data_IF_988351399752
#
_entry.id   IF_988351399752
#
_cell.length_a   1.000
_cell.length_b   1.000
_cell.length_c   1.000
_cell.angle_alpha   90.00
_cell.angle_beta   90.00
_cell.angle_gamma   90.00
#
_symmetry.space_group_name_H-M   'P 1'
#
loop_
_entity.id
_entity.type
_entity.pdbx_description
1 polymer ?
#
# COMPACT_ATOMS: atom_id res chain seq x y z
N UNK A 1 -18.10 34.56 -7.94
CA UNK A 1 -18.20 33.51 -6.78
C UNK A 1 -17.14 32.66 -6.95
N UNK A 2 -15.84 33.20 -5.94
CA UNK A 2 -14.66 32.80 -5.53
C UNK A 2 -14.76 31.17 -5.04
N UNK A 3 -14.57 30.58 -5.82
CA UNK A 3 -14.77 29.00 -4.71
C UNK A 3 -13.66 28.97 -3.50
N UNK A 4 -13.60 28.89 -3.08
CA UNK A 4 -12.87 28.87 -1.83
C UNK A 4 -12.27 27.08 -1.59
N UNK A 5 -11.29 26.49 -2.50
CA UNK A 5 -11.23 25.15 -2.22
C UNK A 5 -10.56 24.88 -0.59
N UNK A 6 -11.67 24.51 0.09
CA UNK A 6 -11.26 24.18 1.41
C UNK A 6 -10.25 23.22 1.29
N UNK A 7 -9.20 23.38 2.45
CA UNK A 7 -8.02 22.51 2.74
C UNK A 7 -8.54 21.59 3.36
N UNK A 8 -7.97 20.64 3.29
CA UNK A 8 -7.85 18.98 3.63
C UNK A 8 -8.49 19.42 5.23
N UNK A 9 -7.73 19.91 5.96
CA UNK A 9 -7.09 20.40 7.17
C UNK A 9 -8.49 21.33 7.85
N UNK A 10 -9.03 21.24 8.71
CA UNK A 10 -9.67 22.76 9.20
C UNK A 10 -8.68 24.27 9.25
N UNK A 11 -8.93 25.02 8.90
CA UNK A 11 -8.64 26.33 8.85
C UNK A 11 -8.71 26.50 10.39
N UNK A 12 -9.16 26.41 10.99
CA UNK A 12 -9.43 26.29 12.40
C UNK A 12 -7.84 25.90 13.61
N UNK A 13 -7.61 24.67 12.49
CA UNK A 13 -6.33 23.80 12.98
C UNK A 13 -5.22 24.96 12.89
N UNK A 14 -4.97 25.03 11.40
CA UNK A 14 -3.97 25.76 10.73
C UNK A 14 -3.58 27.34 11.24
N UNK A 15 -4.78 27.97 11.53
CA UNK A 15 -5.10 29.37 12.11
C UNK A 15 -4.20 29.06 13.94
N UNK A 16 -5.31 27.83 14.29
CA UNK A 16 -4.29 27.68 16.06
C UNK A 16 -3.13 27.64 15.90
N UNK A 17 -2.36 26.41 15.24
CA UNK A 17 -1.26 26.52 14.67
C UNK A 17 0.02 27.68 14.46
N UNK A 18 -0.85 28.53 13.47
CA UNK A 18 0.26 29.88 13.71
C UNK A 18 0.03 30.58 14.60
N UNK A 19 -1.37 30.78 15.01
CA UNK A 19 -1.51 31.93 16.58
C UNK A 19 -0.11 30.94 17.40
N UNK A 20 -0.29 29.54 17.28
CA UNK A 20 0.75 29.46 18.46
C UNK A 20 2.10 29.47 17.95
N UNK A 21 2.64 29.63 16.60
CA UNK A 21 3.75 30.07 16.43
C UNK A 21 4.31 31.44 16.80
N UNK A 22 2.95 32.22 16.20
CA UNK A 22 2.90 33.38 16.65
C UNK A 22 3.42 34.06 18.05
N UNK A 23 2.16 33.93 18.92
CA UNK A 23 2.27 33.63 20.36
C UNK A 23 4.01 33.19 20.88
N UNK A 24 4.23 32.22 20.93
CA UNK A 24 5.80 31.70 20.73
C UNK A 24 6.37 32.78 20.19
N UNK A 25 6.15 33.59 18.66
CA UNK A 25 7.24 34.10 18.78
C UNK A 25 7.40 35.60 19.43
N UNK A 26 5.94 35.87 19.56
CA UNK A 26 5.76 37.00 21.01
C UNK A 26 6.30 37.03 22.16
N UNK A 27 6.33 35.88 22.44
CA UNK A 27 6.90 35.42 24.04
C UNK A 27 8.46 35.66 23.76
N UNK A 28 9.11 34.69 22.84
CA UNK A 28 11.01 35.31 22.89
C UNK A 28 10.93 36.32 22.76
N UNK A 29 10.36 37.18 21.75
CA UNK A 29 10.73 38.96 21.78
C UNK A 29 9.98 39.76 22.87
N UNK A 30 9.49 39.09 23.41
CA UNK A 30 9.44 39.94 24.66
C UNK A 30 10.62 39.63 26.02
N UNK A 31 10.74 38.38 25.87
CA UNK A 31 11.95 37.45 26.78
C UNK A 31 13.07 38.30 26.47
N UNK A 32 13.14 38.31 24.87
CA UNK A 32 14.84 39.36 24.94
C UNK A 32 14.43 40.56 25.13
N UNK A 33 13.78 41.47 25.12
CA UNK A 33 13.08 42.57 25.29
C UNK A 33 13.19 42.73 27.08
N UNK A 34 12.94 41.34 27.66
CA UNK A 34 13.44 41.37 29.37
C UNK A 34 14.84 41.72 29.64
N UNK A 35 15.64 40.60 28.78
CA UNK A 35 17.08 40.19 29.22
C UNK A 35 17.59 41.13 28.70
N UNK A 36 17.27 42.53 27.49
CA UNK A 36 17.84 43.85 27.04
C UNK A 36 17.61 44.70 28.28
N UNK A 37 16.55 44.85 28.79
CA UNK A 37 16.32 45.97 29.75
C UNK A 37 16.87 45.57 31.34
N UNK A 38 17.42 43.91 31.92
CA UNK A 38 18.06 43.84 32.85
C UNK A 38 19.70 43.76 32.43
N UNK A 39 19.88 43.84 31.19
CA UNK A 39 21.55 44.38 31.15
C UNK A 39 21.49 45.51 30.90
N UNK A 40 20.66 46.69 30.53
CA UNK A 40 20.66 47.98 30.80
C UNK A 40 20.51 48.42 32.49
N UNK A 41 20.15 47.61 33.06
CA UNK A 41 19.69 47.91 34.45
C UNK A 41 21.14 47.44 35.28
N UNK A 42 21.75 46.34 34.41
CA UNK A 42 22.99 45.84 35.12
C UNK A 42 24.60 46.76 34.58
N UNK A 43 25.34 47.69 36.20
CA UNK A 43 26.40 48.27 35.42
C UNK A 43 27.17 47.89 34.93
N UNK A 44 27.62 46.72 34.93
CA UNK A 44 28.48 46.18 34.38
C UNK A 44 28.15 44.89 33.49
N UNK A 45 28.36 45.27 31.98
CA UNK A 45 27.37 44.29 30.80
C UNK A 45 28.58 43.24 31.34
N UNK A 46 28.88 42.23 31.74
CA UNK A 46 29.92 41.68 31.71
C UNK A 46 30.65 40.74 30.00
N UNK A 47 31.44 41.05 29.92
CA UNK A 47 31.32 39.48 28.31
C UNK A 47 30.99 38.40 27.98
N UNK A 48 30.91 37.93 29.49
CA UNK A 48 30.24 36.44 29.91
C UNK A 48 28.77 36.96 29.49
N UNK A 49 28.24 37.72 30.02
CA UNK A 49 26.56 37.79 29.60
C UNK A 49 26.78 38.24 28.07
N UNK A 50 27.37 38.76 27.64
CA UNK A 50 26.75 39.24 26.23
C UNK A 50 27.64 37.88 25.02
N UNK A 51 28.26 37.18 25.44
CA UNK A 51 28.70 35.98 25.28
C UNK A 51 27.84 34.90 25.36
N UNK A 52 26.97 34.76 26.87
CA UNK A 52 25.40 34.01 27.17
C UNK A 52 24.72 34.22 26.31
N UNK A 53 24.63 35.29 25.99
CA UNK A 53 23.52 35.62 25.31
C UNK A 53 23.24 35.23 23.79
N UNK A 54 24.66 35.86 23.23
CA UNK A 54 24.87 35.10 21.60
C UNK A 54 24.73 33.62 21.74
N UNK A 55 24.95 33.19 22.63
CA UNK A 55 25.25 31.33 22.62
C UNK A 55 23.56 31.06 22.55
N UNK A 56 22.82 31.84 23.23
CA UNK A 56 21.70 31.42 23.23
C UNK A 56 20.79 32.18 22.46
N UNK A 57 21.15 32.91 21.25
CA UNK A 57 20.22 33.21 20.68
C UNK A 57 20.72 32.39 18.86
N UNK A 58 22.12 31.70 19.25
CA UNK A 58 22.54 30.87 18.15
C UNK A 58 21.52 29.60 18.54
N UNK A 59 21.97 28.76 19.78
CA UNK A 59 21.02 28.24 20.05
C UNK A 59 19.43 27.71 19.83
N UNK A 60 18.40 29.41 20.00
CA UNK A 60 17.51 29.63 19.70
C UNK A 60 17.43 29.53 18.36
N UNK A 61 17.75 30.14 17.97
CA UNK A 61 17.94 30.09 16.05
C UNK A 61 17.94 28.58 15.24
N UNK A 62 18.95 27.73 16.01
CA UNK A 62 19.17 26.32 16.09
C UNK A 62 17.47 25.84 16.01
N UNK A 63 17.64 25.81 17.11
CA UNK A 63 16.30 24.81 17.68
C UNK A 63 14.88 25.51 16.96
N UNK A 64 14.70 26.69 16.47
CA UNK A 64 13.59 26.97 15.23
C UNK A 64 13.85 26.10 13.73
N UNK A 65 14.95 26.36 13.72
CA UNK A 65 15.34 25.93 12.00
C UNK A 65 15.42 24.23 12.06
N UNK A 66 15.73 23.37 13.28
CA UNK A 66 15.42 22.26 13.11
C UNK A 66 14.05 21.72 13.52
N UNK A 67 13.00 22.84 14.33
CA UNK A 67 11.74 22.43 14.02
C UNK A 67 10.75 22.56 12.70
N UNK A 68 11.56 23.24 11.81
CA UNK A 68 11.15 23.34 10.47
C UNK A 68 11.34 22.59 9.58
N UNK A 69 12.63 21.83 9.81
CA UNK A 69 12.96 20.79 9.34
C UNK A 69 12.46 19.40 9.71
N UNK A 70 11.43 19.51 10.73
CA UNK A 70 10.88 18.43 11.41
C UNK A 70 9.29 18.56 10.93
N UNK A 71 8.73 19.73 10.88
CA UNK A 71 7.27 19.93 9.79
C UNK A 71 7.73 19.37 8.25
N UNK A 72 9.04 20.25 7.67
CA UNK A 72 9.01 19.33 6.41
C UNK A 72 9.17 17.90 6.72
N UNK A 73 9.99 17.01 7.12
CA UNK A 73 9.70 15.88 7.30
C UNK A 73 8.56 14.86 7.69
N UNK A 74 7.83 15.66 8.93
CA UNK A 74 6.18 15.72 9.05
C UNK A 74 5.57 15.41 7.79
N UNK A 75 5.18 16.54 7.14
CA UNK A 75 4.74 16.59 5.82
C UNK A 75 5.21 15.46 4.72
N UNK A 76 6.17 15.41 4.68
CA UNK A 76 6.88 14.49 3.67
C UNK A 76 6.67 12.96 3.97
N UNK A 77 6.86 12.86 5.06
CA UNK A 77 5.91 11.18 5.76
C UNK A 77 4.52 11.16 5.55
N UNK A 78 3.93 11.97 5.50
CA UNK A 78 2.59 12.15 5.67
C UNK A 78 1.78 11.91 4.02
N UNK A 79 2.22 12.68 3.44
CA UNK A 79 2.13 12.01 2.06
C UNK A 79 2.59 11.09 1.17
N UNK A 80 3.73 10.97 1.66
CA UNK A 80 4.21 9.54 1.27
C UNK A 80 3.51 8.07 1.92
N UNK A 81 2.69 8.36 3.43
CA UNK A 81 1.91 7.68 3.81
C UNK A 81 0.49 7.72 3.06
N UNK A 82 -0.20 8.44 2.67
CA UNK A 82 -0.97 8.89 1.80
C UNK A 82 -1.03 8.41 0.20
N UNK A 83 0.10 8.39 0.01
CA UNK A 83 0.19 7.44 -1.46
C UNK A 83 0.46 6.02 -1.33
N UNK A 84 0.88 5.75 -0.56
CA UNK A 84 0.67 4.14 -0.45
C UNK A 84 -0.35 3.85 -0.06
N UNK A 85 -0.96 4.40 0.68
CA UNK A 85 -2.69 4.25 0.60
C UNK A 85 -3.35 4.37 -0.64
N UNK A 86 -3.56 5.57 -1.33
CA UNK A 86 -3.82 5.46 -2.84
C UNK A 86 -2.78 4.48 -4.04
N UNK A 87 -2.08 3.83 -3.80
CA UNK A 87 -1.09 2.78 -4.27
C UNK A 87 -1.95 1.17 -3.86
N UNK A 88 -2.10 1.45 -2.49
CA UNK A 88 -2.73 -0.01 -2.02
C UNK A 88 -4.19 -0.15 -3.08
N UNK A 89 -5.15 1.39 -2.67
CA UNK A 89 -6.39 1.32 -3.51
C UNK A 89 -6.43 0.36 -5.24
N UNK A 90 -5.40 1.11 -5.63
CA UNK A 90 -5.19 1.06 -7.00
C UNK A 90 -4.69 -0.40 -6.86
N UNK A 91 -3.78 -1.05 -6.04
CA UNK A 91 -3.41 -2.65 -6.05
C UNK A 91 -4.64 -3.42 -5.90
N UNK A 92 -5.74 -3.18 -5.26
CA UNK A 92 -6.82 -4.03 -4.82
C UNK A 92 -7.66 -3.93 -6.14
N UNK A 93 -7.77 -2.67 -6.95
CA UNK A 93 -8.95 -2.74 -7.78
C UNK A 93 -8.28 -3.45 -8.91
N UNK A 94 -6.83 -3.74 -9.13
CA UNK A 94 -6.31 -4.53 -9.84
C UNK A 94 -6.15 -5.47 -9.85
N UNK A 95 -5.81 -6.26 -8.71
CA UNK A 95 -6.34 -7.57 -8.15
C UNK A 95 -7.43 -8.55 -8.37
N UNK A 96 -8.69 -7.26 -7.89
CA UNK A 96 -10.59 -7.62 -8.38
C UNK A 96 -10.29 -7.84 -9.71
N UNK A 97 -9.69 -6.92 -10.74
CA UNK A 97 -9.39 -7.08 -12.13
C UNK A 97 -9.25 -7.97 -12.59
N UNK A 98 -7.96 -8.17 -12.08
CA UNK A 98 -7.49 -9.76 -12.73
C UNK A 98 -7.90 -11.01 -12.09
N UNK A 99 -8.55 -11.04 -10.82
CA UNK A 99 -10.02 -11.82 -10.45
C UNK A 99 -11.50 -11.74 -11.48
N UNK A 100 -11.59 -10.69 -12.01
CA UNK A 100 -12.79 -11.13 -13.12
C UNK A 100 -12.15 -11.29 -14.56
N UNK A 101 -10.88 -10.92 -15.11
CA UNK A 101 -10.19 -11.68 -16.74
C UNK A 101 -9.85 -13.29 -15.87
N UNK A 102 -9.52 -13.87 -15.06
CA UNK A 102 -9.05 -15.00 -14.21
C UNK A 102 -11.09 -15.71 -14.44
N UNK A 103 -11.67 -15.15 -14.05
CA UNK A 103 -13.40 -15.59 -14.06
C UNK A 103 -13.53 -15.48 -15.94
N UNK A 104 -13.40 -14.80 -16.39
CA UNK A 104 -13.75 -14.55 -18.29
C UNK A 104 -12.81 -15.28 -18.59
N UNK A 105 -11.54 -15.67 -18.42
CA UNK A 105 -10.83 -17.19 -18.63
C UNK A 105 -11.55 -18.57 -18.77
N UNK A 106 -12.20 -18.32 -17.42
CA UNK A 106 -12.84 -19.78 -16.87
C UNK A 106 -13.98 -19.84 -17.83
N UNK A 107 -14.74 -18.97 -17.56
CA UNK A 107 -16.08 -18.76 -18.79
C UNK A 107 -15.70 -19.07 -20.29
N UNK A 108 -14.79 -18.27 -20.57
CA UNK A 108 -14.04 -18.62 -21.86
C UNK A 108 -14.31 -20.20 -22.24
N UNK A 109 -12.96 -20.90 -20.99
CA UNK A 109 -12.30 -22.32 -21.41
C UNK A 109 -13.93 -23.15 -21.32
N UNK A 110 -14.72 -22.84 -20.54
CA UNK A 110 -16.05 -23.63 -20.39
C UNK A 110 -16.80 -23.91 -21.73
N UNK A 111 -16.95 -22.18 -21.84
CA UNK A 111 -17.62 -22.37 -23.22
C UNK A 111 -17.02 -22.61 -24.50
N UNK A 112 -15.74 -22.97 -24.17
CA UNK A 112 -15.24 -23.81 -25.61
C UNK A 112 -14.97 -25.26 -25.13
N UNK A 113 -14.73 -25.58 -24.15
CA UNK A 113 -14.97 -26.57 -23.58
C UNK A 113 -16.51 -27.37 -23.92
N UNK A 114 -17.59 -27.05 -23.34
CA UNK A 114 -18.54 -27.44 -23.75
C UNK A 114 -19.12 -27.65 -25.25
N UNK A 115 -18.45 -26.49 -25.62
CA UNK A 115 -18.84 -26.61 -27.51
C UNK A 115 -18.17 -28.36 -27.66
N UNK A 116 -17.37 -28.79 -27.01
CA UNK A 116 -16.14 -29.61 -27.45
C UNK A 116 -17.18 -30.88 -27.02
N UNK A 117 -18.05 -30.82 -26.12
CA UNK A 117 -18.95 -31.91 -25.88
C UNK A 117 -20.21 -32.58 -26.89
N UNK A 118 -20.19 -31.39 -28.06
CA UNK A 118 -21.02 -31.66 -29.23
C UNK A 118 -21.09 -33.08 -29.66
N UNK A 119 -22.47 -33.59 -30.28
CA UNK A 119 -22.06 -34.82 -31.39
C UNK A 119 -21.46 -34.43 -32.32
N UNK A 120 -20.71 -35.60 -32.54
CA UNK A 120 -19.70 -36.14 -33.45
C UNK A 120 -19.88 -35.38 -35.07
N UNK A 121 -20.60 -35.02 -35.35
CA UNK A 121 -21.34 -34.59 -36.31
C UNK A 121 -21.31 -32.92 -36.15
N UNK A 122 -21.11 -32.26 -34.96
CA UNK A 122 -20.81 -31.02 -34.52
C UNK A 122 -20.00 -30.45 -34.18
N UNK A 123 -19.21 -31.26 -34.30
CA UNK A 123 -17.20 -31.01 -33.75
C UNK A 123 -16.49 -30.34 -34.67
N UNK A 124 -16.75 -29.97 -35.95
CA UNK A 124 -16.27 -29.19 -36.75
C UNK A 124 -16.36 -27.71 -36.13
N UNK A 125 -14.96 -26.89 -36.45
CA UNK A 125 -14.51 -25.76 -35.96
C UNK A 125 -15.37 -24.81 -36.30
N UNK A 126 -16.29 -23.97 -35.88
CA UNK A 126 -17.10 -22.75 -36.67
C UNK A 126 -16.75 -21.40 -35.77
N UNK A 127 -17.17 -20.60 -36.71
CA UNK A 127 -17.23 -19.16 -36.34
C UNK A 127 -17.29 -18.73 -34.97
N UNK A 128 -17.98 -19.93 -34.53
CA UNK A 128 -18.35 -19.01 -33.18
C UNK A 128 -17.09 -20.24 -31.99
N UNK A 129 -16.67 -21.61 -32.18
CA UNK A 129 -15.31 -21.42 -31.92
C UNK A 129 -14.12 -20.56 -31.96
N UNK A 130 -14.08 -19.81 -33.04
CA UNK A 130 -12.94 -19.13 -33.66
C UNK A 130 -13.39 -17.79 -32.82
N UNK A 131 -14.24 -17.54 -32.77
CA UNK A 131 -14.09 -16.50 -32.01
C UNK A 131 -14.49 -16.61 -30.08
N UNK A 132 -14.25 -17.80 -29.84
CA UNK A 132 -14.00 -18.07 -28.55
C UNK A 132 -12.22 -18.27 -28.14
N UNK A 133 -12.00 -18.35 -29.09
CA UNK A 133 -10.44 -18.55 -29.28
C UNK A 133 -9.37 -17.03 -29.60
N UNK A 134 -10.42 -16.02 -30.16
CA UNK A 134 -10.05 -15.27 -30.39
C UNK A 134 -10.27 -14.35 -28.89
N UNK A 135 -11.37 -14.41 -28.44
CA UNK A 135 -11.25 -14.18 -27.15
C UNK A 135 -10.26 -14.37 -25.68
N UNK A 136 -10.34 -15.63 -25.73
CA UNK A 136 -9.10 -16.71 -24.85
C UNK A 136 -8.11 -16.10 -25.15
N UNK A 137 -7.45 -15.81 -26.06
CA UNK A 137 -5.91 -14.97 -26.67
C UNK A 137 -6.06 -13.61 -25.75
N UNK A 138 -7.07 -13.15 -26.39
CA UNK A 138 -6.95 -11.54 -25.98
C UNK A 138 -7.39 -11.44 -24.60
N UNK A 139 -7.76 -12.15 -23.55
CA UNK A 139 -8.03 -12.00 -21.98
C UNK A 139 -6.74 -12.70 -21.47
N UNK A 140 -5.99 -13.63 -22.12
CA UNK A 140 -4.84 -13.96 -21.67
C UNK A 140 -3.76 -12.91 -21.75
N UNK A 141 -3.54 -11.96 -22.83
CA UNK A 141 -2.95 -11.31 -23.18
C UNK A 141 -3.05 -9.53 -21.45
N UNK A 142 -4.72 -9.51 -21.86
CA UNK A 142 -5.22 -8.68 -20.90
C UNK A 142 -4.40 -8.94 -19.04
N UNK A 143 -4.41 -10.59 -19.15
CA UNK A 143 -4.53 -11.02 -17.65
C UNK A 143 -2.48 -10.98 -17.68
N UNK A 144 -1.83 -10.91 -18.78
CA UNK A 144 -0.37 -10.82 -18.45
C UNK A 144 0.37 -9.07 -18.22
N UNK A 145 -0.80 -8.35 -18.88
CA UNK A 145 -0.33 -6.68 -18.76
C UNK A 145 -0.56 -6.27 -17.79
N UNK A 146 -2.58 -7.04 -16.83
CA UNK A 146 -2.27 -6.71 -15.25
C UNK A 146 -1.08 -7.32 -14.63
N UNK A 147 -0.90 -8.87 -14.40
CA UNK A 147 0.20 -9.34 -13.78
C UNK A 147 1.41 -8.62 -13.84
N UNK A 148 2.07 -7.65 -14.96
CA UNK A 148 3.21 -6.74 -15.37
C UNK A 148 2.78 -5.96 -14.12
N UNK A 149 1.89 -4.95 -14.74
CA UNK A 149 1.39 -3.64 -13.78
C UNK A 149 1.02 -3.87 -12.30
N UNK A 150 0.96 -5.40 -12.00
CA UNK A 150 0.65 -5.60 -9.87
C UNK A 150 2.37 -6.20 -9.92
N UNK A 151 3.13 -6.39 -10.75
CA UNK A 151 4.27 -6.07 -10.07
C UNK A 151 5.15 -5.38 -10.05
N UNK A 152 4.90 -4.40 -11.20
CA UNK A 152 5.21 -2.99 -11.21
C UNK A 152 4.64 -2.41 -9.26
N UNK A 153 3.50 -2.02 -9.58
CA UNK A 153 2.60 -1.90 -8.37
C UNK A 153 3.88 -1.95 -6.77
N UNK A 154 3.62 -3.55 -7.06
CA UNK A 154 4.22 -4.54 -5.60
C UNK A 154 5.43 -3.90 -5.36
N UNK A 155 6.66 -3.80 -6.31
CA UNK A 155 7.60 -2.95 -6.50
C UNK A 155 7.69 -1.34 -5.82
N UNK A 156 7.22 -0.77 -6.16
CA UNK A 156 6.91 0.66 -6.38
C UNK A 156 5.92 1.12 -4.38
N UNK A 157 5.35 -0.29 -3.99
CA UNK A 157 5.37 -0.25 -2.86
C UNK A 157 6.36 -0.46 -1.60
N UNK A 158 7.34 -1.25 -2.45
CA UNK A 158 8.55 -1.37 -1.44
C UNK A 158 9.69 -0.21 -1.34
N UNK A 159 9.33 0.71 -2.62
CA UNK A 159 10.29 1.72 -2.90
C UNK A 159 9.80 2.69 -1.80
N UNK A 160 8.41 3.16 -1.78
CA UNK A 160 7.32 3.98 -0.72
C UNK A 160 7.89 3.60 0.69
N UNK A 161 8.05 2.18 0.66
CA UNK A 161 7.58 2.00 2.35
C UNK A 161 9.34 1.92 3.16
N UNK A 162 10.07 1.47 1.95
CA UNK A 162 11.44 2.08 2.38
C UNK A 162 12.15 3.74 2.34
N UNK A 163 10.91 4.56 1.65
CA UNK A 163 11.48 6.14 1.73
C UNK A 163 10.70 5.94 3.12
N UNK A 164 9.56 5.57 3.37
CA UNK A 164 8.76 6.19 4.66
C UNK A 164 9.39 5.84 5.66
N UNK A 165 10.63 4.41 5.50
CA UNK A 165 11.42 4.28 6.56
C UNK A 165 12.36 5.18 6.92
N UNK A 166 13.08 5.45 5.89
CA UNK A 166 14.22 6.47 5.98
C UNK A 166 13.52 8.10 6.67
N UNK A 167 12.43 8.34 6.01
CA UNK A 167 11.67 9.58 6.70
C UNK A 167 11.64 9.59 8.35
N UNK A 168 11.16 8.67 8.31
CA UNK A 168 10.72 7.75 9.51
C UNK A 168 12.30 8.32 10.51
N UNK A 169 13.11 7.59 10.33
CA UNK A 169 14.60 7.59 11.01
C UNK A 169 14.56 9.16 10.90
N UNK A 170 14.90 9.95 10.24
CA UNK A 170 15.60 11.22 9.69
C UNK A 170 14.58 11.75 11.22
N UNK A 171 13.44 11.58 11.08
CA UNK A 171 12.35 12.16 11.89
C UNK A 171 12.92 12.47 13.13
N UNK A 172 12.93 11.04 13.42
CA UNK A 172 13.44 10.59 14.93
C UNK A 172 14.66 11.10 15.47
N UNK A 173 15.77 10.54 14.24
CA UNK A 173 16.80 11.74 14.51
C UNK A 173 16.91 12.94 14.99
N UNK A 174 16.04 14.09 14.08
CA UNK A 174 16.07 15.26 14.34
C UNK A 174 15.13 15.52 15.63
N UNK A 175 14.44 14.94 15.97
CA UNK A 175 13.90 15.29 16.78
C UNK A 175 14.61 14.96 18.79
N UNK A 176 15.52 13.76 18.21
CA UNK A 176 16.38 13.43 19.79
C UNK A 176 17.39 14.66 20.15
N UNK A 177 17.79 15.48 18.52
CA UNK A 177 18.80 16.51 18.57
C UNK A 177 17.90 17.53 19.24
N UNK A 178 16.60 17.42 18.54
CA UNK A 178 15.79 19.09 19.40
C UNK A 178 15.67 18.75 20.67
N UNK A 179 15.23 17.61 21.34
CA UNK A 179 15.53 16.84 22.78
C UNK A 179 16.77 17.43 23.61
N UNK A 180 17.77 16.86 23.46
CA UNK A 180 18.93 17.38 24.10
C UNK A 180 19.49 18.45 23.59
N UNK A 181 19.26 19.31 22.65
CA UNK A 181 19.53 20.63 22.90
C UNK A 181 18.56 21.59 23.84
N UNK A 182 16.96 20.91 23.72
CA UNK A 182 16.06 21.82 24.89
C UNK A 182 16.40 21.09 26.34
N UNK A 183 17.04 19.89 26.75
CA UNK A 183 17.75 19.22 27.84
C UNK A 183 19.36 20.21 28.15
N UNK A 184 19.83 20.59 27.52
CA UNK A 184 20.84 20.87 27.84
C UNK A 184 21.03 22.62 27.82
N UNK A 185 19.68 23.15 27.42
CA UNK A 185 19.53 24.76 27.82
C UNK A 185 18.48 24.45 29.42
N UNK A 186 17.89 23.65 29.62
CA UNK A 186 17.37 23.85 30.52
C UNK A 186 18.37 23.21 31.78
N UNK A 187 19.60 22.60 31.65
CA UNK A 187 20.17 22.07 32.63
C UNK A 187 21.36 23.27 32.75
N UNK A 188 21.27 24.06 31.64
CA UNK A 188 22.42 25.03 32.07
C UNK A 188 21.59 26.56 33.28
N UNK A 189 20.57 26.51 33.26
CA UNK A 189 19.94 27.26 34.39
C UNK A 189 20.09 26.61 35.26
N UNK A 190 20.18 25.48 36.03
CA UNK A 190 20.25 24.75 37.02
C UNK A 190 21.22 24.78 37.90
N UNK A 191 22.13 24.61 37.06
CA UNK A 191 24.22 24.80 37.34
C UNK A 191 24.88 25.83 37.81
N UNK A 192 24.32 26.28 39.17
CA UNK A 192 25.29 27.28 40.08
C UNK A 192 26.98 26.96 39.21
N UNK A 193 27.25 28.01 38.97
CA UNK A 193 28.63 27.68 38.55
C UNK A 193 29.90 27.03 39.58
N UNK A 194 30.56 26.04 39.84
CA UNK A 194 31.60 25.71 40.28
C UNK A 194 32.33 26.47 39.33
N UNK A 195 33.26 27.35 39.89
CA UNK A 195 34.67 28.34 39.31
C UNK A 195 35.74 26.85 39.40
N UNK A 196 36.21 26.52 37.89
CA UNK A 196 37.28 25.47 37.91
C UNK A 196 37.82 24.90 36.63
N UNK A 197 38.69 25.45 36.05
CA UNK A 197 39.92 25.12 35.15
C UNK A 197 38.81 25.12 33.99
N UNK A 198 39.71 26.26 32.95
CA UNK A 198 39.41 26.71 31.75
C UNK A 198 40.66 25.79 31.23
N UNK A 199 40.45 24.51 30.80
CA UNK A 199 40.93 24.02 29.58
C UNK A 199 40.12 24.23 28.11
N UNK A 200 41.57 24.99 27.50
CA UNK A 200 41.29 25.09 26.01
C UNK A 200 41.26 23.95 25.11
N UNK A 201 39.70 23.84 24.23
CA UNK A 201 39.63 22.41 23.59
C UNK A 201 40.47 22.67 22.57
N UNK A 202 41.24 22.02 22.61
CA UNK A 202 42.44 21.67 21.84
C UNK A 202 42.25 21.32 20.03
N UNK A 203 40.90 20.95 19.99
CA UNK A 203 39.94 20.30 18.47
C UNK A 203 39.43 21.57 17.75
N UNK A 204 40.07 21.76 16.66
CA UNK A 204 39.24 22.77 15.67
C UNK A 204 37.70 22.80 16.02
N UNK A 205 37.09 24.12 16.19
CA UNK A 205 35.81 24.09 15.82
C UNK A 205 34.98 22.97 14.78
N UNK A 206 34.94 21.59 14.95
CA UNK A 206 34.04 20.96 13.59
C UNK A 206 32.73 22.08 13.86
N UNK A 207 32.25 22.45 12.43
CA UNK A 207 31.34 22.91 12.50
C UNK A 207 30.11 22.02 12.48
N UNK A 208 29.07 22.63 13.34
CA UNK A 208 28.26 21.25 13.64
C UNK A 208 27.24 21.24 12.27
N UNK A 209 27.48 20.19 11.45
CA UNK A 209 26.00 19.90 10.39
C UNK A 209 24.99 20.85 10.86
N UNK A 210 24.63 21.59 9.68
CA UNK A 210 23.30 23.15 10.02
C UNK A 210 22.17 21.73 10.59
N UNK A 211 20.91 22.51 11.14
CA UNK A 211 19.71 21.89 11.37
C UNK A 211 19.29 20.73 10.13
N UNK A 212 19.14 21.71 8.38
CA UNK A 212 18.85 20.65 7.80
C UNK A 212 20.07 19.93 7.08
N UNK A 213 20.24 18.69 7.37
CA UNK A 213 21.28 17.80 6.88
C UNK A 213 21.10 16.87 5.42
N UNK A 214 22.44 17.22 4.83
CA UNK A 214 22.20 16.73 3.16
C UNK A 214 21.35 15.10 3.29
N UNK A 215 21.65 14.56 3.99
CA UNK A 215 20.79 13.51 4.34
C UNK A 215 18.94 13.66 4.43
N UNK A 216 18.36 14.38 5.02
CA UNK A 216 17.50 15.36 5.42
C UNK A 216 17.05 15.71 3.82
N UNK A 217 17.83 16.17 2.97
CA UNK A 217 17.55 16.80 1.87
C UNK A 217 17.25 15.78 0.91
N UNK A 218 18.32 14.73 0.73
CA UNK A 218 18.30 13.26 -0.19
C UNK A 218 16.85 12.70 0.34
N UNK A 219 16.69 12.50 1.79
CA UNK A 219 15.16 11.30 1.74
C UNK A 219 14.19 12.45 1.69
N UNK A 220 13.83 13.51 1.68
CA UNK A 220 13.07 14.20 1.68
C UNK A 220 12.70 14.07 -0.46
N UNK A 221 13.79 14.17 -1.32
CA UNK A 221 14.10 14.58 -2.68
C UNK A 221 13.87 12.66 -2.98
N UNK A 222 13.93 11.73 -2.34
CA UNK A 222 13.90 10.71 -3.18
C UNK A 222 12.24 9.80 -2.52
N UNK A 223 12.10 10.43 -1.56
CA UNK A 223 10.87 10.48 -0.85
C UNK A 223 9.25 11.06 -1.95
N UNK A 224 9.89 12.52 -2.41
CA UNK A 224 9.00 13.21 -3.39
C UNK A 224 9.50 12.45 -4.78
N UNK A 225 10.31 11.55 -5.35
CA UNK A 225 10.29 11.15 -6.62
C UNK A 225 9.77 10.06 -6.44
N UNK A 226 9.33 9.08 -5.39
CA UNK A 226 9.08 8.14 -5.36
C UNK A 226 7.46 8.22 -5.29
N UNK A 227 6.88 9.47 -4.55
CA UNK A 227 5.62 9.92 -4.71
C UNK A 227 5.53 9.92 -6.25
N UNK A 228 5.75 10.82 -7.25
CA UNK A 228 5.26 11.50 -8.39
C UNK A 228 5.96 10.06 -9.05
N UNK A 229 6.52 9.46 -8.88
CA UNK A 229 6.34 7.99 -9.72
C UNK A 229 5.66 6.98 -9.70
N UNK A 230 4.99 6.97 -8.07
CA UNK A 230 3.81 5.92 -7.81
C UNK A 230 2.25 6.92 -8.25
N UNK A 231 2.60 8.34 -8.19
CA UNK A 231 1.37 8.86 -9.19
C UNK A 231 1.29 8.96 -10.08
N UNK A 232 2.62 8.78 -11.09
CA UNK A 232 2.18 8.16 -12.52
C UNK A 232 1.79 7.10 -13.08
N UNK A 233 2.18 6.10 -11.91
CA UNK A 233 2.12 4.56 -11.92
C UNK A 233 0.69 4.09 -11.44
N UNK A 234 0.12 4.73 -11.12
CA UNK A 234 -1.53 5.02 -10.33
C UNK A 234 -2.18 5.70 -11.69
N UNK A 235 -2.07 6.56 -12.58
CA UNK A 235 -2.56 6.54 -13.59
C UNK A 235 -2.93 5.89 -15.05
N UNK A 236 -1.71 5.08 -14.60
CA UNK A 236 -0.73 3.96 -15.79
C UNK A 236 -2.02 2.67 -15.49
N UNK A 237 -2.00 2.49 -14.15
CA UNK A 237 -3.08 1.05 -13.51
C UNK A 237 -3.96 1.38 -13.85
N UNK A 238 -5.15 2.59 -13.69
CA UNK A 238 -6.16 3.28 -14.23
C UNK A 238 -6.21 3.27 -14.94
N UNK A 239 -5.68 3.83 -16.35
CA UNK A 239 -5.89 3.31 -17.58
C UNK A 239 -6.01 2.62 -18.12
N UNK A 240 -5.12 1.37 -17.69
CA UNK A 240 -4.89 -0.09 -18.01
C UNK A 240 -6.45 -0.59 -17.55
N UNK A 241 -6.43 -0.69 -16.67
CA UNK A 241 -7.75 -0.91 -16.32
C UNK A 241 -9.43 -1.12 -16.94
N UNK A 242 -9.06 0.82 -16.97
CA UNK A 242 -10.33 1.21 -17.98
C UNK A 242 -9.98 0.62 -19.47
N UNK A 243 -8.83 0.43 -20.21
CA UNK A 243 -8.63 0.16 -21.38
C UNK A 243 -9.13 -1.76 -21.05
N UNK A 244 -8.97 -2.41 -20.08
CA UNK A 244 -8.72 -3.52 -20.15
C UNK A 244 -10.67 -4.03 -20.13
N UNK A 245 -11.15 -3.02 -18.95
CA UNK A 245 -12.80 -3.05 -19.07
C UNK A 245 -13.10 -2.98 -20.83
N UNK A 246 -12.84 -2.28 -21.12
CA UNK A 246 -13.49 -1.68 -22.40
C UNK A 246 -13.82 -2.66 -23.29
N UNK A 247 -12.24 -3.60 -22.91
CA UNK A 247 -12.08 -4.64 -24.26
C UNK A 247 -12.06 -5.78 -23.83
N UNK A 248 -12.41 -5.94 -22.68
CA UNK A 248 -13.37 -7.60 -21.88
C UNK A 248 -14.58 -7.27 -22.70
N UNK A 249 -15.20 -6.45 -22.12
CA UNK A 249 -16.67 -6.22 -22.72
C UNK A 249 -17.31 -6.77 -24.25
N UNK A 250 -16.30 -5.60 -24.70
CA UNK A 250 -16.33 -5.85 -26.66
C UNK A 250 -16.40 -7.31 -26.66
N UNK A 251 -15.25 -7.60 -26.31
CA UNK A 251 -14.81 -9.10 -26.70
C UNK A 251 -15.75 -9.88 -26.46
N UNK A 252 -16.74 -10.17 -24.99
CA UNK A 252 -17.55 -10.57 -24.50
C UNK A 252 -18.90 -10.52 -25.07
N UNK A 253 -19.42 -9.40 -25.94
CA UNK A 253 -20.17 -8.84 -26.82
C UNK A 253 -20.47 -9.59 -27.98
N UNK A 254 -18.98 -9.68 -28.56
CA UNK A 254 -19.05 -10.25 -29.77
C UNK A 254 -19.31 -12.37 -29.96
N UNK A 255 -18.52 -12.38 -28.73
CA UNK A 255 -18.74 -14.25 -28.63
C UNK A 255 -20.20 -14.42 -28.37
N UNK A 256 -20.89 -13.66 -27.49
CA UNK A 256 -22.17 -13.29 -26.87
C UNK A 256 -23.58 -13.26 -28.64
N UNK A 257 -22.96 -12.72 -29.53
CA UNK A 257 -23.45 -12.37 -30.87
C UNK A 257 -23.35 -13.66 -31.79
N UNK A 258 -22.71 -13.76 -31.58
CA UNK A 258 -21.79 -15.21 -32.43
C UNK A 258 -22.24 -16.60 -32.10
N UNK A 259 -22.34 -17.03 -30.78
CA UNK A 259 -22.93 -17.80 -29.87
C UNK A 259 -24.79 -17.46 -30.31
N UNK A 260 -25.33 -16.28 -30.21
CA UNK A 260 -26.33 -16.26 -30.53
C UNK A 260 -27.01 -16.75 -31.50
N UNK A 261 -26.13 -16.12 -32.95
CA UNK A 261 -26.63 -16.44 -34.06
C UNK A 261 -26.55 -18.09 -34.17
N UNK A 262 -25.64 -18.50 -33.67
CA UNK A 262 -25.38 -20.22 -33.91
C UNK A 262 -26.18 -20.73 -32.64
N UNK A 263 -26.77 -20.47 -31.89
CA UNK A 263 -27.96 -20.35 -31.35
C UNK A 263 -29.34 -20.85 -32.01
N UNK A 264 -29.50 -19.94 -32.87
CA UNK A 264 -30.61 -20.16 -33.57
C UNK A 264 -30.10 -21.70 -34.74
N UNK A 265 -29.09 -22.10 -34.88
CA UNK A 265 -28.67 -23.35 -35.51
C UNK A 265 -28.74 -24.38 -34.67
N UNK A 266 -28.77 -23.94 -33.40
CA UNK A 266 -28.13 -25.50 -32.63
C UNK A 266 -29.45 -24.96 -31.14
N UNK A 267 -30.26 -25.41 -31.61
CA UNK A 267 -31.62 -25.69 -30.35
C UNK A 267 -30.94 -26.75 -29.62
N UNK A 268 -30.36 -27.27 -29.94
CA UNK A 268 -29.81 -28.36 -29.22
C UNK A 268 -28.67 -28.75 -28.09
N UNK A 269 -28.10 -27.31 -28.55
CA UNK A 269 -26.96 -27.30 -27.39
C UNK A 269 -27.13 -26.06 -25.63
N UNK A 270 -28.15 -26.48 -25.83
CA UNK A 270 -29.20 -26.04 -23.90
C UNK A 270 -28.42 -26.69 -22.83
N UNK A 271 -28.56 -28.27 -22.78
CA UNK A 271 -28.55 -28.76 -21.42
C UNK A 271 -27.08 -29.13 -20.97
N UNK A 272 -25.90 -29.00 -21.82
CA UNK A 272 -24.66 -28.93 -20.96
C UNK A 272 -23.99 -28.34 -19.94
N UNK A 273 -24.77 -27.12 -20.02
CA UNK A 273 -23.93 -26.00 -19.33
C UNK A 273 -24.59 -25.87 -17.73
N UNK A 274 -25.42 -26.75 -17.16
CA UNK A 274 -25.79 -27.08 -16.07
C UNK A 274 -24.74 -28.29 -15.25
N UNK A 275 -23.39 -28.85 -15.83
CA UNK A 275 -23.19 -29.65 -14.97
C UNK A 275 -21.67 -29.09 -14.44
N UNK A 276 -21.16 -27.81 -14.19
CA UNK A 276 -19.78 -28.07 -14.15
C UNK A 276 -19.66 -27.74 -12.54
N UNK A 277 -21.34 -27.98 -12.49
CA UNK A 277 -21.41 -27.76 -10.07
C UNK A 277 -20.75 -28.41 -9.83
N UNK A 278 -20.82 -29.76 -9.23
CA UNK A 278 -20.39 -30.85 -8.10
C UNK A 278 -18.78 -30.64 -8.01
N UNK A 279 -17.78 -30.94 -9.18
CA UNK A 279 -16.65 -31.26 -8.24
C UNK A 279 -15.95 -30.03 -7.88
N UNK A 280 -16.16 -28.88 -8.77
CA UNK A 280 -15.11 -27.97 -7.64
C UNK A 280 -15.84 -27.24 -6.71
N UNK A 281 -17.29 -28.23 -6.50
CA UNK A 281 -17.59 -27.28 -4.31
C UNK A 281 -16.79 -28.32 -3.72
N UNK A 282 -16.74 -29.57 -4.04
CA UNK A 282 -15.22 -30.32 -3.36
C UNK A 282 -14.34 -29.30 -3.61
N UNK A 283 -13.46 -28.90 -4.68
CA UNK A 283 -12.39 -28.53 -4.38
C UNK A 283 -12.61 -26.96 -4.01
N UNK A 284 -13.87 -26.17 -4.00
CA UNK A 284 -14.04 -24.84 -2.77
C UNK A 284 -13.71 -25.15 -1.56
N UNK A 285 -14.25 -26.05 -1.02
CA UNK A 285 -13.95 -26.75 0.10
C UNK A 285 -12.64 -27.01 0.54
N UNK A 286 -12.29 -27.79 0.32
CA UNK A 286 -10.79 -28.31 -0.03
C UNK A 286 -9.25 -27.01 0.38
N UNK A 287 -9.85 -26.05 -0.89
CA UNK A 287 -9.40 -24.59 -0.86
C UNK A 287 -9.57 -24.04 0.15
N UNK A 288 -10.82 -23.78 0.81
CA UNK A 288 -10.97 -23.31 1.83
C UNK A 288 -10.63 -23.45 3.11
N UNK A 289 -10.90 -24.87 3.20
CA UNK A 289 -9.84 -25.50 4.06
C UNK A 289 -8.30 -25.26 4.33
N UNK A 290 -7.80 -25.38 3.29
CA UNK A 290 -6.53 -24.72 3.17
C UNK A 290 -6.32 -23.21 3.53
N UNK A 291 -6.86 -22.64 3.05
CA UNK A 291 -7.41 -21.15 3.45
C UNK A 291 -7.23 -21.10 5.13
N UNK A 292 -8.09 -21.44 5.47
CA UNK A 292 -8.67 -21.39 6.73
C UNK A 292 -7.13 -22.09 7.69
N UNK A 293 -6.30 -22.73 7.13
CA UNK A 293 -5.65 -23.69 7.50
C UNK A 293 -4.62 -22.71 7.69
N UNK A 294 -3.86 -22.07 6.35
CA UNK A 294 -2.93 -21.19 6.22
C UNK A 294 -3.26 -19.77 7.20
N UNK A 295 -4.42 -18.91 7.19
CA UNK A 295 -4.76 -18.30 7.96
C UNK A 295 -4.41 -18.42 9.55
N UNK A 296 -4.98 -19.81 9.98
CA UNK A 296 -4.92 -20.35 11.21
C UNK A 296 -3.02 -20.15 11.64
N UNK A 297 -2.12 -20.69 10.74
CA UNK A 297 -0.81 -20.53 10.74
C UNK A 297 -0.37 -18.86 10.90
N UNK A 298 -0.85 -18.10 9.95
CA UNK A 298 -0.85 -17.01 10.43
C UNK A 298 -0.74 -16.30 11.22
N UNK A 299 -1.79 -16.32 11.91
CA UNK A 299 -2.08 -16.55 13.24
C UNK A 299 -1.27 -17.09 14.61
N UNK A 300 -0.94 -18.22 14.11
CA UNK A 300 0.42 -18.46 15.04
C UNK A 300 1.53 -17.86 14.60
N UNK A 301 1.62 -17.66 13.89
CA UNK A 301 2.99 -16.96 13.26
C UNK A 301 3.30 -15.82 14.25
N UNK A 302 2.29 -14.73 13.59
CA UNK A 302 2.16 -13.47 13.79
C UNK A 302 1.03 -13.42 15.35
N UNK A 303 1.09 -13.95 15.78
CA UNK A 303 0.26 -14.09 17.14
C UNK A 303 0.77 -13.75 18.38
N UNK A 304 -0.24 -12.48 19.29
CA UNK A 304 0.48 -11.92 20.56
C UNK A 304 1.37 -12.87 21.24
N UNK A 305 1.32 -13.97 21.47
CA UNK A 305 2.27 -14.98 22.30
C UNK A 305 3.33 -15.61 21.59
N UNK A 306 3.47 -15.42 20.23
CA UNK A 306 5.11 -15.35 19.86
C UNK A 306 5.95 -14.08 19.80
N UNK A 307 4.94 -13.29 19.43
CA UNK A 307 5.42 -11.86 19.37
C UNK A 307 6.08 -11.22 21.21
N UNK A 308 5.24 -11.53 22.04
CA UNK A 308 5.53 -11.22 23.26
C UNK A 308 6.33 -11.93 23.53
N UNK A 309 6.23 -13.93 23.06
CA UNK A 309 7.58 -14.58 23.66
C UNK A 309 8.91 -13.67 23.51
N UNK A 310 8.87 -13.75 22.11
CA UNK A 310 10.28 -13.32 21.70
C UNK A 310 10.25 -11.52 22.20
N UNK A 311 9.83 -10.80 22.16
CA UNK A 311 10.19 -9.49 23.14
C UNK A 311 10.76 -10.09 24.45
N UNK A 312 9.60 -11.01 24.94
CA UNK A 312 9.63 -10.70 26.57
C UNK A 312 10.87 -11.76 26.94
N UNK A 313 11.27 -13.12 25.69
CA UNK A 313 12.16 -13.52 26.04
C UNK A 313 13.66 -13.02 25.94
N UNK A 314 13.57 -11.89 24.88
CA UNK A 314 14.88 -11.57 24.82
C UNK A 314 15.59 -10.22 26.11
N UNK A 315 14.40 -10.25 27.27
CA UNK A 315 14.38 -9.63 28.09
C UNK A 315 15.41 -8.44 28.13
N UNK A 316 14.90 -7.37 27.52
CA UNK A 316 15.10 -6.31 27.58
C UNK A 316 15.88 -5.48 28.61
N UNK A 317 15.45 -5.95 29.98
CA UNK A 317 15.82 -6.16 30.94
C UNK A 317 17.47 -6.54 30.95
N UNK A 318 18.00 -7.09 30.25
CA UNK A 318 19.39 -7.42 29.73
C UNK A 318 20.38 -6.29 29.55
N UNK A 319 21.22 -5.41 30.67
CA UNK A 319 21.95 -4.51 30.07
C UNK A 319 22.89 -4.92 28.19
N UNK A 320 23.32 -6.00 27.97
CA UNK A 320 23.58 -5.79 26.39
C UNK A 320 22.79 -5.60 26.16
N UNK A 321 21.52 -5.75 25.94
CA UNK A 321 20.68 -5.89 25.03
C UNK A 321 19.78 -4.61 25.12
N UNK A 322 19.68 -3.99 25.76
CA UNK A 322 19.59 -2.12 25.96
C UNK A 322 20.67 -1.78 25.23
N UNK A 323 21.70 -1.88 25.18
CA UNK A 323 22.92 -1.53 24.07
C UNK A 323 22.51 -1.61 22.36
N UNK A 324 21.46 -2.35 22.25
CA UNK A 324 21.39 -2.69 20.91
C UNK A 324 19.68 -2.74 20.53
N UNK A 325 18.92 -2.33 21.05
CA UNK A 325 17.79 -2.00 20.71
C UNK A 325 17.35 -0.71 20.30
N UNK A 326 18.48 -0.45 19.52
CA UNK A 326 18.22 1.07 19.03
C UNK A 326 17.59 0.75 17.31
N UNK A 327 17.48 -0.31 17.32
CA UNK A 327 16.56 -0.74 16.04
C UNK A 327 15.99 -1.87 16.42
N UNK A 328 14.53 -1.83 16.74
CA UNK A 328 13.39 -3.15 16.67
C UNK A 328 13.30 -4.15 16.01
N UNK A 329 13.84 -3.65 14.74
CA UNK A 329 13.76 -4.35 13.45
C UNK A 329 14.84 -5.45 13.20
N UNK A 330 16.00 -5.31 14.06
CA UNK A 330 17.34 -5.84 13.75
C UNK A 330 17.26 -6.47 15.10
N UNK A 331 16.78 -6.23 16.04
CA UNK A 331 16.66 -7.04 17.82
C UNK A 331 16.99 -8.80 17.71
N UNK A 332 16.20 -9.65 16.74
CA UNK A 332 16.48 -11.29 16.59
C UNK A 332 16.49 -11.49 15.40
N UNK A 333 17.74 -12.43 14.87
CA UNK A 333 17.95 -12.86 13.25
C UNK A 333 16.56 -13.58 13.95
N UNK A 334 15.63 -14.51 14.65
CA UNK A 334 14.63 -15.33 14.60
C UNK A 334 13.48 -14.14 14.42
N UNK A 335 13.23 -13.48 14.59
CA UNK A 335 12.35 -12.70 14.15
C UNK A 335 12.64 -12.20 13.00
N UNK A 336 13.38 -11.66 12.63
CA UNK A 336 13.41 -12.21 11.13
C UNK A 336 12.76 -12.90 10.01
N UNK A 337 12.91 -14.14 10.28
CA UNK A 337 12.47 -15.27 9.94
C UNK A 337 11.30 -15.13 9.82
N UNK A 338 10.61 -15.20 11.26
CA UNK A 338 9.42 -15.42 11.44
C UNK A 338 8.63 -14.54 10.78
N UNK A 339 9.42 -12.58 10.40
CA UNK A 339 8.31 -11.88 9.39
C UNK A 339 8.71 -12.30 8.43
N UNK A 340 10.00 -12.97 7.65
CA UNK A 340 9.71 -13.83 6.46
C UNK A 340 8.93 -14.44 6.11
N UNK A 341 8.65 -15.45 7.10
CA UNK A 341 7.35 -16.34 7.16
C UNK A 341 6.33 -16.04 7.08
N UNK A 342 5.65 -14.92 7.99
CA UNK A 342 4.26 -13.88 7.91
C UNK A 342 4.39 -13.43 6.43
N UNK A 343 5.07 -12.97 5.92
CA UNK A 343 5.16 -12.61 4.85
C UNK A 343 4.91 -13.37 3.43
N UNK A 344 5.67 -14.68 3.61
CA UNK A 344 5.46 -15.81 2.71
C UNK A 344 3.85 -16.78 2.89
N UNK A 345 3.65 -16.66 4.33
CA UNK A 345 2.22 -17.38 4.39
C UNK A 345 0.98 -16.14 4.34
N UNK A 346 1.29 -14.82 4.19
CA UNK A 346 0.06 -13.72 3.27
C UNK A 346 0.01 -13.89 2.26
N UNK A 347 1.41 -14.17 1.51
CA UNK A 347 1.28 -14.33 -0.07
C UNK A 347 0.85 -15.54 -0.27
N UNK A 348 0.79 -16.38 0.21
CA UNK A 348 -0.07 -17.95 -0.05
C UNK A 348 -1.51 -18.03 0.34
N UNK A 349 -1.68 -16.95 1.05
CA UNK A 349 -3.05 -16.89 1.56
C UNK A 349 -3.84 -16.05 0.49
N UNK A 350 -2.97 -15.24 0.02
CA UNK A 350 -3.15 -14.40 -1.32
C UNK A 350 -3.74 -15.41 -2.65
N UNK A 351 -2.42 -16.20 -2.80
CA UNK A 351 -2.69 -16.90 -3.97
C UNK A 351 -3.76 -18.16 -3.54
N UNK A 352 -3.83 -18.39 -2.04
CA UNK A 352 -5.50 -19.63 -2.41
C UNK A 352 -6.53 -19.12 -2.56
N UNK A 353 -6.82 -17.41 -2.27
CA UNK A 353 -7.84 -17.07 -1.94
C UNK A 353 -8.09 -16.90 -3.40
N UNK A 354 -7.35 -16.38 -4.40
CA UNK A 354 -7.37 -16.33 -5.73
C UNK A 354 -7.81 -17.74 -6.20
N UNK A 355 -7.46 -18.63 -6.14
CA UNK A 355 -7.92 -20.25 -6.06
C UNK A 355 -9.07 -20.25 -5.73
N UNK A 356 -9.11 -19.96 -4.41
CA UNK A 356 -11.14 -20.35 -4.47
C UNK A 356 -11.64 -19.80 -5.11
N UNK A 357 -11.84 -18.37 -5.48
CA UNK A 357 -12.64 -17.60 -6.45
C UNK A 357 -12.52 -18.57 -7.72
N UNK A 358 -11.30 -19.19 -8.31
CA UNK A 358 -11.07 -19.78 -9.24
C UNK A 358 -12.26 -21.17 -9.83
N UNK A 359 -11.90 -21.63 -8.08
CA UNK A 359 -12.70 -23.22 -8.08
C UNK A 359 -14.17 -23.40 -7.79
N UNK A 360 -14.94 -22.10 -7.41
CA UNK A 360 -16.18 -21.70 -7.25
C UNK A 360 -16.10 -21.59 -8.89
N UNK A 361 -15.98 -20.58 -10.35
CA UNK A 361 -16.41 -21.15 -11.10
C UNK A 361 -16.14 -22.47 -11.94
N UNK A 362 -15.29 -23.36 -11.70
CA UNK A 362 -15.14 -25.06 -12.34
C UNK A 362 -16.44 -25.42 -11.75
N UNK A 363 -16.40 -25.39 -10.51
CA UNK A 363 -17.89 -26.41 -9.32
C UNK A 363 -18.69 -26.98 -10.51
N UNK A 364 -19.51 -26.39 -11.32
CA UNK A 364 -20.53 -27.22 -12.14
C UNK A 364 -20.24 -27.19 -13.43
N UNK A 365 -18.81 -28.01 -13.45
CA UNK A 365 -18.61 -28.53 -15.11
C UNK A 365 -18.95 -30.00 -15.12
N UNK A 366 -18.95 -31.23 -14.42
CA UNK A 366 -18.57 -32.37 -14.17
C UNK A 366 -20.60 -33.02 -14.19
N UNK A 367 -21.07 -32.40 -13.98
CA UNK A 367 -21.84 -33.35 -12.96
C UNK A 367 -23.19 -33.88 -14.14
N UNK A 368 -23.23 -33.12 -15.33
CA UNK A 368 -24.49 -33.07 -16.11
C UNK A 368 -23.35 -33.72 -17.27
N UNK A 369 -22.33 -33.83 -17.82
CA UNK A 369 -21.71 -34.07 -19.03
C UNK A 369 -22.22 -35.88 -19.51
N UNK A 370 -22.34 -35.95 -18.55
CA UNK A 370 -22.63 -37.77 -18.60
C UNK A 370 -24.34 -38.20 -18.76
N UNK A 371 -25.20 -37.12 -18.38
CA UNK A 371 -26.18 -37.65 -18.83
C UNK A 371 -27.28 -36.87 -19.97
N UNK A 372 -26.48 -35.89 -20.74
CA UNK A 372 -27.72 -35.09 -21.48
C UNK A 372 -26.84 -35.20 -23.12
N UNK A 373 -25.42 -35.85 -23.55
CA UNK A 373 -24.68 -35.78 -24.13
C UNK A 373 -25.80 -36.11 -25.61
N UNK A 374 -26.53 -36.33 -25.77
CA UNK A 374 -28.07 -36.93 -26.90
C UNK A 374 -28.91 -35.20 -26.99
N UNK A 375 -28.15 -34.18 -26.19
CA UNK A 375 -29.44 -32.96 -26.22
C UNK A 375 -28.59 -32.14 -25.96
N UNK A 376 -27.72 -32.08 -27.54
CA UNK A 376 -26.41 -30.83 -28.19
C UNK A 376 -27.22 -29.94 -28.12
N UNK A 377 -28.65 -29.88 -28.50
CA UNK A 377 -29.22 -28.35 -28.79
C UNK A 377 -29.49 -27.28 -27.79
N UNK A 378 -29.29 -27.19 -26.27
CA UNK A 378 -29.43 -27.11 -25.61
C UNK A 378 -28.21 -26.38 -25.07
N UNK A 379 -27.08 -26.81 -25.49
CA UNK A 379 -26.19 -26.30 -25.27
C UNK A 379 -25.21 -24.83 -25.27
N UNK A 380 -25.83 -24.75 -26.89
CA UNK A 380 -25.09 -22.84 -27.14
C UNK A 380 -26.17 -21.88 -26.56
N UNK A 381 -27.64 -22.09 -26.00
CA UNK A 381 -28.46 -21.73 -25.14
C UNK A 381 -28.10 -21.68 -23.83
N UNK A 382 -27.77 -22.30 -23.32
CA UNK A 382 -27.68 -22.85 -21.95
C UNK A 382 -25.97 -21.58 -21.59
N UNK A 383 -24.83 -21.43 -22.63
CA UNK A 383 -24.33 -21.20 -22.97
C UNK A 383 -24.42 -19.43 -22.84
N UNK A 384 -25.19 -19.37 -23.48
CA UNK A 384 -25.44 -18.12 -24.27
C UNK A 384 -26.62 -17.37 -22.59
N UNK A 385 -27.09 -18.31 -22.39
CA UNK A 385 -27.62 -17.58 -20.88
C UNK A 385 -26.89 -17.30 -19.46
N UNK A 386 -25.88 -18.30 -19.57
CA UNK A 386 -24.94 -18.35 -18.63
C UNK A 386 -24.06 -17.35 -18.67
N UNK A 387 -23.28 -17.30 -19.95
CA UNK A 387 -22.68 -15.95 -20.63
C UNK A 387 -23.36 -14.68 -19.92
N UNK A 388 -24.19 -14.65 -20.16
CA UNK A 388 -25.35 -13.36 -20.27
C UNK A 388 -25.72 -13.42 -19.30
N UNK A 389 -26.11 -13.94 -17.79
CA UNK A 389 -26.08 -14.08 -16.49
C UNK A 389 -24.95 -13.50 -15.99
N UNK A 390 -23.75 -14.00 -16.00
CA UNK A 390 -22.84 -13.84 -15.17
C UNK A 390 -21.60 -12.46 -16.08
N UNK A 391 -21.85 -12.18 -17.09
CA UNK A 391 -21.13 -10.79 -17.32
C UNK A 391 -22.16 -9.84 -17.57
N UNK A 392 -23.56 -9.61 -17.97
CA UNK A 392 -24.25 -8.34 -17.87
C UNK A 392 -24.69 -8.01 -16.62
N UNK A 393 -24.63 -9.21 -15.58
CA UNK A 393 -24.69 -8.87 -14.24
C UNK A 393 -23.64 -8.02 -13.56
N UNK A 394 -22.73 -8.18 -14.33
CA UNK A 394 -21.30 -7.44 -13.77
C UNK A 394 -21.08 -6.04 -14.72
N UNK A 395 -21.58 -5.73 -15.88
CA UNK A 395 -21.81 -4.82 -16.21
C UNK A 395 -23.05 -3.91 -16.15
N UNK A 396 -23.80 -4.45 -15.41
CA UNK A 396 -24.68 -3.33 -14.80
C UNK A 396 -24.64 -2.85 -13.61
N UNK A 397 -24.12 -3.82 -12.61
CA UNK A 397 -24.04 -3.49 -11.32
C UNK A 397 -22.74 -1.71 -11.47
N UNK A 398 -21.86 -2.02 -12.48
CA UNK A 398 -21.09 -0.93 -12.96
C UNK A 398 -21.32 0.40 -13.56
N UNK A 399 -22.71 -0.07 -14.13
CA UNK A 399 -23.36 0.99 -14.79
C UNK A 399 -24.07 1.83 -13.97
N UNK A 400 -24.52 1.34 -12.46
CA UNK A 400 -25.28 2.63 -11.94
C UNK A 400 -24.80 3.58 -10.82
N UNK A 401 -22.97 3.35 -11.14
CA UNK A 401 -22.54 4.36 -9.87
C UNK A 401 -21.66 5.44 -11.16
N UNK A 402 -22.92 5.97 -12.15
CA UNK A 402 -22.42 7.01 -12.36
C UNK A 402 -23.65 8.13 -12.19
#
# INVERSE_FOLDING_TARGET
MEVNLATIGSDGWKNASIRNIRLSQTVVNRSDKACELGQQVDPLPTIRDTSIQLSNGRIHAYCRATRAVLVKLRESLLGTNEEIKSLLRGKEELEKTLEHIRKDIILNTRSTMHRQTRPLREKDSDGADDLLAAERQHLLKLKRILEAQLRSVQKQLQVLDGARKRLAACLQERSRVLDLICHAVSSVRGAGIKEGQTEKPMTPPIEPLGPYTPECARVISTAAEARKRSSNLRKEVAEAIEQTVKLQKAAHQSVNDGLTQKIAETVTMKQHLLVGSGETQMALFRSKRWYDATEMALGYTLGPVSYSDLTTRERLDRPAVQLHQRHPGNQLPEAREIVRAGEGLQESLNATARNIGLLRLTKKKVDEDARDKHRAAVIDGDVTRMRRRLGNHRWVINGIGC
#
